data_IF_300540576222
#
_entry.id   IF_300540576222
#
_cell.length_a   1.000
_cell.length_b   1.000
_cell.length_c   1.000
_cell.angle_alpha   90.00
_cell.angle_beta   90.00
_cell.angle_gamma   90.00
#
_symmetry.space_group_name_H-M   'P 1'
#
loop_
_entity.id
_entity.type
_entity.pdbx_description
1 polymer ?
#
# COMPACT_ATOMS: atom_id res chain seq x y z
N UNK A 1 -30.62 14.21 -67.20
CA UNK A 1 -29.80 13.52 -66.84
C UNK A 1 -29.05 14.36 -65.18
N UNK A 2 -29.65 14.12 -64.07
CA UNK A 2 -28.97 14.59 -62.61
C UNK A 2 -29.42 13.47 -61.45
N UNK A 3 -27.88 13.11 -61.79
CA UNK A 3 -28.07 11.94 -60.56
C UNK A 3 -27.71 12.56 -58.87
N UNK A 4 -28.49 11.97 -57.87
CA UNK A 4 -28.49 12.48 -56.82
C UNK A 4 -28.17 11.66 -55.82
N UNK A 5 -27.19 11.59 -55.35
CA UNK A 5 -26.39 10.61 -54.75
C UNK A 5 -26.89 11.06 -53.07
N UNK A 6 -27.66 9.48 -52.12
CA UNK A 6 -27.92 10.07 -51.09
C UNK A 6 -26.75 9.51 -50.04
N UNK A 7 -26.64 10.97 -49.48
CA UNK A 7 -25.39 11.01 -47.91
C UNK A 7 -26.08 10.50 -46.96
N UNK A 8 -25.39 8.96 -46.52
CA UNK A 8 -26.31 8.78 -45.18
C UNK A 8 -25.22 9.33 -44.18
N UNK A 9 -25.70 10.29 -43.53
CA UNK A 9 -25.76 11.13 -42.04
C UNK A 9 -25.03 9.93 -40.86
N UNK A 10 -24.47 9.51 -40.80
CA UNK A 10 -24.35 8.35 -39.41
C UNK A 10 -24.18 9.13 -38.09
N UNK A 11 -25.10 9.36 -37.68
CA UNK A 11 -25.19 10.24 -36.09
C UNK A 11 -24.36 9.19 -35.24
N UNK A 12 -22.96 9.10 -34.86
CA UNK A 12 -22.10 8.13 -34.01
C UNK A 12 -22.59 9.02 -32.67
N UNK A 13 -23.48 8.29 -31.90
CA UNK A 13 -23.71 8.74 -30.55
C UNK A 13 -22.30 8.15 -30.18
N UNK A 14 -21.57 9.10 -29.75
CA UNK A 14 -20.42 8.91 -28.67
C UNK A 14 -21.21 8.62 -26.89
N UNK A 15 -21.62 7.31 -26.58
CA UNK A 15 -21.76 6.81 -25.32
C UNK A 15 -20.39 8.28 -24.44
N UNK A 16 -20.20 8.65 -24.16
CA UNK A 16 -19.35 9.16 -23.32
C UNK A 16 -19.82 8.44 -21.68
N UNK A 17 -19.89 7.37 -21.42
CA UNK A 17 -19.96 7.08 -20.15
C UNK A 17 -18.76 7.78 -19.40
N UNK A 18 -19.64 8.21 -18.40
CA UNK A 18 -18.86 9.35 -17.27
C UNK A 18 -17.71 8.25 -16.56
N UNK A 19 -16.33 8.53 -16.89
CA UNK A 19 -15.19 7.42 -16.10
C UNK A 19 -15.58 7.68 -14.98
N UNK A 20 -16.03 6.17 -14.26
CA UNK A 20 -15.90 5.91 -12.58
C UNK A 20 -14.43 6.50 -12.25
N UNK A 21 -13.55 7.67 -12.17
CA UNK A 21 -12.72 7.91 -11.26
C UNK A 21 -12.36 6.65 -10.56
N UNK A 22 -11.62 6.03 -10.63
CA UNK A 22 -11.26 4.58 -9.42
C UNK A 22 -10.64 5.37 -8.19
N UNK A 23 -10.66 4.79 -6.87
CA UNK A 23 -10.52 5.48 -5.68
C UNK A 23 -8.53 5.11 -5.84
N UNK A 24 -8.21 6.45 -5.45
CA UNK A 24 -6.93 6.21 -5.64
C UNK A 24 -5.99 6.63 -3.81
N UNK A 25 -5.22 5.43 -3.58
CA UNK A 25 -4.24 5.36 -2.38
C UNK A 25 -5.64 4.09 -1.51
N UNK A 26 -6.18 3.34 -2.50
CA UNK A 26 -6.73 2.50 -1.58
C UNK A 26 -5.68 1.32 -1.31
N UNK A 27 -5.59 1.14 0.55
CA UNK A 27 -4.05 0.46 0.84
C UNK A 27 -4.33 -0.91 0.83
N UNK A 28 -5.69 -1.26 0.60
CA UNK A 28 -5.91 -2.89 0.16
C UNK A 28 -5.21 -3.43 -1.39
N UNK A 29 -4.63 -4.40 -1.14
CA UNK A 29 -4.19 -5.10 -2.42
C UNK A 29 -2.72 -5.22 -2.02
N UNK A 30 -1.70 -5.36 -3.17
CA UNK A 30 0.07 -5.78 -2.79
C UNK A 30 0.60 -4.90 -3.28
N UNK A 31 1.67 -4.49 -2.78
CA UNK A 31 2.36 -3.71 -2.84
C UNK A 31 4.13 -4.18 -2.68
N UNK A 32 4.92 -3.37 -3.24
CA UNK A 32 6.16 -4.13 -3.55
C UNK A 32 7.12 -2.97 -3.22
N UNK A 33 7.99 -2.77 -2.47
CA UNK A 33 9.18 -1.94 -1.96
C UNK A 33 10.46 -1.66 -2.73
N UNK A 34 11.64 -0.70 -2.91
CA UNK A 34 12.22 -0.71 -3.99
C UNK A 34 13.46 -1.89 -3.18
N UNK A 35 13.73 -2.73 -2.61
CA UNK A 35 14.00 -3.78 -1.59
C UNK A 35 13.67 -5.16 -2.26
N UNK A 36 12.40 -5.02 -2.79
CA UNK A 36 11.94 -6.20 -3.39
C UNK A 36 10.86 -7.46 -1.98
N UNK A 37 10.45 -6.20 -1.03
CA UNK A 37 9.73 -6.91 -0.12
C UNK A 37 8.40 -6.80 -0.67
N UNK A 38 7.40 -7.57 -0.20
CA UNK A 38 6.27 -7.59 -1.24
C UNK A 38 5.17 -7.65 0.36
N UNK A 39 3.92 -6.79 0.36
CA UNK A 39 3.08 -6.10 1.51
C UNK A 39 1.70 -6.59 0.64
N UNK A 40 1.10 -7.51 1.22
CA UNK A 40 -0.43 -7.71 0.80
C UNK A 40 -1.10 -7.09 2.00
N UNK A 41 -1.94 -6.61 1.68
CA UNK A 41 -3.07 -5.93 2.44
C UNK A 41 -4.61 -6.43 2.39
N UNK A 42 -5.53 -6.26 3.42
CA UNK A 42 -6.82 -6.68 3.41
C UNK A 42 -7.42 -5.60 3.25
N UNK A 43 -9.30 -5.84 3.32
CA UNK A 43 -9.84 -4.54 3.73
C UNK A 43 -9.51 -3.80 4.39
N UNK A 44 -9.90 -2.49 4.23
CA UNK A 44 -9.83 -1.65 5.94
C UNK A 44 -11.14 -1.33 5.91
N UNK A 45 -11.19 -1.37 7.36
CA UNK A 45 -12.53 -0.90 7.90
C UNK A 45 -12.66 -0.06 8.23
N UNK A 46 -14.25 0.24 8.98
CA UNK A 46 -14.99 1.50 8.78
C UNK A 46 -14.56 1.89 10.15
N UNK A 47 -13.55 1.49 10.80
CA UNK A 47 -12.15 2.69 12.09
C UNK A 47 -11.09 3.11 10.99
N UNK A 48 -10.67 2.54 9.97
CA UNK A 48 -9.51 2.83 9.23
C UNK A 48 -8.42 1.52 9.52
N UNK A 49 -9.21 0.29 10.18
CA UNK A 49 -7.78 -0.75 10.89
C UNK A 49 -7.90 -1.44 9.80
N UNK A 50 -6.82 -2.37 9.53
CA UNK A 50 -6.61 -3.17 8.32
C UNK A 50 -5.66 -4.37 8.83
N UNK A 51 -5.58 -5.61 8.26
CA UNK A 51 -4.84 -6.19 8.77
C UNK A 51 -3.66 -6.88 7.31
N UNK A 52 -3.00 -7.32 7.74
CA UNK A 52 -2.34 -8.21 6.14
C UNK A 52 -1.13 -8.90 6.44
N UNK A 53 -0.40 -9.09 5.65
CA UNK A 53 0.93 -9.95 5.71
C UNK A 53 2.22 -9.13 4.74
N UNK A 54 3.20 -9.34 5.41
CA UNK A 54 4.23 -8.74 4.67
C UNK A 54 5.74 -10.13 4.80
N UNK A 55 6.39 -9.63 3.97
CA UNK A 55 7.26 -10.93 3.28
C UNK A 55 8.52 -9.87 2.86
N UNK A 56 9.58 -9.57 3.54
CA UNK A 56 10.61 -9.03 3.56
C UNK A 56 11.62 -9.60 2.79
N UNK A 57 12.32 -9.31 1.59
CA UNK A 57 13.31 -9.75 0.96
C UNK A 57 14.95 -9.60 1.33
N UNK A 58 14.73 -9.09 2.67
CA UNK A 58 16.39 -9.20 3.37
C UNK A 58 15.92 -9.19 5.30
N UNK A 59 16.96 -9.43 5.88
CA UNK A 59 17.24 -9.95 7.15
C UNK A 59 18.64 -9.74 7.61
N UNK A 60 18.79 -9.42 8.79
CA UNK A 60 19.68 -9.74 9.50
C UNK A 60 19.87 -10.83 10.35
N UNK A 61 18.66 -11.12 10.34
CA UNK A 61 19.00 -12.76 11.52
C UNK A 61 19.36 -13.43 10.63
N UNK A 62 19.66 -14.81 11.21
CA UNK A 62 20.50 -16.24 10.40
C UNK A 62 18.86 -16.67 10.06
N UNK A 63 17.73 -16.60 10.55
CA UNK A 63 16.73 -17.77 10.27
C UNK A 63 16.01 -17.53 9.14
N UNK A 64 15.48 -18.32 8.05
CA UNK A 64 14.79 -18.36 6.98
C UNK A 64 14.14 -17.26 7.10
N UNK A 65 14.35 -16.19 6.09
CA UNK A 65 12.73 -15.97 6.18
C UNK A 65 11.33 -16.07 5.87
N UNK A 66 10.61 -15.74 6.53
CA UNK A 66 8.88 -15.85 6.55
C UNK A 66 8.15 -15.40 6.67
N UNK A 67 6.35 -15.16 5.89
CA UNK A 67 5.80 -14.08 5.85
C UNK A 67 5.36 -13.88 7.43
N UNK A 68 5.42 -13.21 7.34
CA UNK A 68 5.07 -12.34 8.69
C UNK A 68 3.45 -11.16 8.74
N UNK A 69 2.89 -11.82 10.08
CA UNK A 69 1.42 -10.64 10.16
C UNK A 69 1.62 -9.29 10.50
N UNK A 70 0.98 -8.58 9.90
CA UNK A 70 0.81 -7.36 9.67
C UNK A 70 -0.87 -6.56 10.51
N UNK A 71 -0.92 -6.01 11.09
CA UNK A 71 -1.84 -4.85 11.68
C UNK A 71 -1.40 -3.39 11.49
N UNK A 72 -2.68 -2.79 11.20
CA UNK A 72 -2.21 -0.78 11.20
C UNK A 72 -3.55 -0.50 11.06
N UNK A 73 -3.37 0.34 10.94
CA UNK A 73 -4.79 1.86 10.88
C UNK A 73 -3.74 2.96 9.92
N UNK A 74 -5.38 3.36 9.32
CA UNK A 74 -4.93 4.60 8.64
C UNK A 74 -6.27 5.69 8.88
N UNK A 75 -5.14 6.92 8.75
CA UNK A 75 -6.21 8.47 9.19
C UNK A 75 -6.92 8.48 7.71
N UNK A 76 -8.61 9.07 8.09
CA UNK A 76 -9.24 9.93 7.43
C UNK A 76 -9.48 9.11 5.97
N UNK A 77 -10.80 8.27 6.13
CA UNK A 77 -11.10 7.38 4.82
C UNK A 77 -11.29 8.33 3.58
N UNK A 78 -12.61 9.71 4.26
CA UNK A 78 -13.41 10.20 3.73
C UNK A 78 -13.00 11.50 3.03
N UNK A 79 -11.64 12.06 2.71
CA UNK A 79 -11.34 13.24 1.94
C UNK A 79 -10.03 13.07 0.68
N UNK A 80 -10.16 13.26 0.09
CA UNK A 80 -9.21 13.58 -1.14
C UNK A 80 -7.76 12.71 -1.22
N UNK A 81 -8.05 11.29 -0.48
CA UNK A 81 -6.97 10.21 -1.09
C UNK A 81 -5.84 10.20 -0.70
N UNK A 82 -5.05 10.68 -0.18
CA UNK A 82 -3.56 10.79 0.20
C UNK A 82 -3.64 10.05 1.88
N UNK A 83 -3.79 9.20 2.50
CA UNK A 83 -4.00 9.04 3.71
C UNK A 83 -2.90 8.89 4.04
N UNK A 84 -2.46 9.27 5.22
CA UNK A 84 -1.32 8.99 6.44
C UNK A 84 -1.95 7.65 6.67
N UNK A 85 -0.86 6.72 7.11
CA UNK A 85 -1.05 5.38 8.01
C UNK A 85 0.16 4.93 8.75
N UNK A 86 -0.04 3.54 9.03
CA UNK A 86 0.98 3.09 10.40
C UNK A 86 0.63 1.45 10.34
N UNK A 87 1.48 0.78 10.25
CA UNK A 87 1.57 -0.86 10.58
C UNK A 87 2.28 -0.71 11.37
N UNK A 88 2.32 -2.52 12.06
CA UNK A 88 3.50 -2.90 12.74
C UNK A 88 3.25 -4.60 12.16
N UNK A 89 4.38 -4.70 11.76
CA UNK A 89 5.20 -6.43 11.40
C UNK A 89 5.56 -7.41 12.82
N UNK A 90 5.06 -8.38 12.65
CA UNK A 90 5.45 -8.76 13.93
C UNK A 90 5.95 -10.11 13.32
N UNK A 91 7.48 -10.53 13.61
CA UNK A 91 8.24 -10.94 12.68
C UNK A 91 8.03 -12.51 12.86
N UNK A 92 7.87 -13.53 12.42
CA UNK A 92 7.04 -14.73 12.29
C UNK A 92 8.42 -15.63 12.39
N UNK A 93 9.94 -15.30 12.22
CA UNK A 93 11.42 -15.61 12.03
C UNK A 93 11.92 -15.06 12.97
N UNK A 94 11.80 -13.97 13.58
CA UNK A 94 13.12 -14.09 14.95
C UNK A 94 11.65 -12.83 15.63
N UNK A 95 12.37 -12.67 17.18
CA UNK A 95 12.30 -12.11 18.31
C UNK A 95 12.69 -10.44 17.68
N UNK A 96 11.32 -9.97 17.21
CA UNK A 96 11.89 -8.53 16.54
C UNK A 96 10.25 -8.39 16.13
N UNK A 97 9.95 -6.66 16.19
CA UNK A 97 8.60 -6.04 15.66
C UNK A 97 9.42 -4.57 14.47
N UNK A 98 8.81 -4.58 13.59
CA UNK A 98 8.98 -3.24 12.63
C UNK A 98 7.70 -2.73 12.67
N UNK A 99 7.78 -1.32 13.18
CA UNK A 99 6.55 -0.40 13.02
C UNK A 99 7.03 0.58 11.58
N UNK A 100 6.33 0.83 10.67
CA UNK A 100 6.39 1.23 9.53
C UNK A 100 4.95 2.40 9.49
N UNK A 101 5.37 3.92 9.32
CA UNK A 101 4.69 5.36 9.50
C UNK A 101 4.83 5.76 7.63
N UNK A 102 3.65 6.65 7.32
CA UNK A 102 3.79 6.94 5.61
C UNK A 102 2.42 7.20 5.53
N UNK A 103 2.55 7.55 4.02
CA UNK A 103 1.54 7.98 3.46
C UNK A 103 1.35 7.85 1.90
N UNK A 104 0.39 7.63 1.40
CA UNK A 104 -0.21 7.07 0.29
C UNK A 104 0.33 8.54 -0.73
N UNK A 105 1.04 8.47 -2.04
CA UNK A 105 0.89 9.35 -2.51
C UNK A 105 0.30 8.87 -4.36
N UNK A 106 -0.16 9.78 -5.27
CA UNK A 106 -0.19 9.98 -6.38
C UNK A 106 0.82 10.77 -7.00
N UNK A 107 1.41 10.36 -7.80
CA UNK A 107 2.40 11.07 -8.23
C UNK A 107 1.80 11.74 -10.46
N UNK A 108 2.81 12.42 -10.70
CA UNK A 108 2.20 13.33 -11.59
C UNK A 108 1.80 12.67 -12.56
N UNK A 109 2.27 10.91 -12.66
CA UNK A 109 1.62 10.28 -14.00
C UNK A 109 0.32 9.11 -13.59
N UNK A 110 -0.08 9.41 -12.18
CA UNK A 110 -1.19 9.13 -11.95
C UNK A 110 -0.87 7.45 -11.43
N UNK A 111 0.66 7.21 -10.96
CA UNK A 111 0.50 5.63 -10.18
C UNK A 111 0.48 6.49 -8.75
N UNK A 112 0.21 5.18 -8.16
CA UNK A 112 0.10 5.21 -6.38
C UNK A 112 1.25 5.06 -5.76
N UNK A 113 2.23 5.80 -4.90
CA UNK A 113 2.96 5.20 -4.49
C UNK A 113 3.01 5.79 -2.70
N UNK A 114 3.64 4.29 -2.08
CA UNK A 114 4.16 4.42 -0.62
C UNK A 114 4.95 5.15 0.03
N UNK A 115 5.21 6.47 0.64
CA UNK A 115 6.42 6.94 1.13
C UNK A 115 6.26 6.62 2.57
N UNK A 116 7.05 5.72 3.28
CA UNK A 116 7.18 5.32 4.30
C UNK A 116 8.22 5.26 5.19
N UNK A 117 8.93 5.43 6.86
CA UNK A 117 10.30 5.28 7.40
C UNK A 117 9.22 4.40 7.78
N UNK A 118 10.46 3.47 8.60
CA UNK A 118 10.15 2.20 9.53
C UNK A 118 11.00 2.25 11.07
N UNK A 119 10.91 1.66 12.14
CA UNK A 119 12.02 1.90 12.46
C UNK A 119 11.54 -0.07 13.52
N UNK A 120 13.14 -0.76 13.61
CA UNK A 120 12.61 -1.79 14.00
C UNK A 120 13.57 -2.05 15.21
N UNK A 121 12.19 -2.99 16.10
CA UNK A 121 12.94 -3.29 17.33
C UNK A 121 13.20 -4.90 17.62
N UNK A 122 14.85 -5.14 17.97
CA UNK A 122 14.98 -6.63 18.31
C UNK A 122 14.67 -6.71 19.83
N UNK A 123 14.15 -7.75 19.93
CA UNK A 123 14.69 -8.60 21.68
C UNK A 123 16.06 -8.03 21.94
N UNK A 124 15.77 -7.72 23.42
CA UNK A 124 17.13 -7.91 24.35
C UNK A 124 16.57 -8.19 25.50
N UNK A 125 18.23 -9.19 26.24
CA UNK A 125 17.37 -9.93 27.31
C UNK A 125 18.07 -9.00 28.43
N UNK A 126 18.40 -7.73 28.84
CA UNK A 126 18.92 -6.98 29.39
C UNK A 126 18.27 -5.18 29.20
N UNK A 127 18.35 -4.61 30.12
CA UNK A 127 18.02 -3.23 29.87
C UNK A 127 19.24 -1.96 29.23
N UNK A 128 20.60 -2.61 29.40
CA UNK A 128 21.94 -2.09 29.36
C UNK A 128 21.95 -2.15 27.43
N UNK A 129 21.17 -2.78 27.21
CA UNK A 129 21.45 -3.18 25.76
C UNK A 129 20.16 -2.59 24.64
N UNK A 130 19.45 -1.64 25.16
CA UNK A 130 18.53 -0.88 24.87
C UNK A 130 18.80 -0.11 24.13
N UNK A 131 20.11 0.62 23.77
CA UNK A 131 20.62 1.66 23.36
C UNK A 131 20.86 1.24 21.73
N UNK A 132 21.03 0.09 21.30
CA UNK A 132 21.51 -0.81 20.53
C UNK A 132 20.26 -1.98 19.58
N UNK A 133 19.33 -1.56 20.50
CA UNK A 133 17.99 -2.24 19.94
C UNK A 133 16.69 -1.58 18.98
N UNK A 134 17.01 -0.80 18.27
CA UNK A 134 16.42 -0.06 17.51
C UNK A 134 17.10 0.32 16.15
N UNK A 135 16.72 -0.14 15.33
CA UNK A 135 17.27 0.76 14.14
C UNK A 135 16.16 1.21 13.15
#
# INVERSE_FOLDING_TARGET
>A
MVQVTPFLVVLSLALVAPGLSAEKCLLTGTWINDLGSNMTLGPVNRRGDFEGSYLTAVTTSQNKIQKSPLQGSLHNMNKNSQPTFGFTVNWSFSESVTVFTGQCFVDKEGKEVLKTMWLLRSHVDNIGDDWKATR
#
